data_IF_403705704297
#
_entry.id   IF_403705704297
#
_cell.length_a   1.000
_cell.length_b   1.000
_cell.length_c   1.000
_cell.angle_alpha   90.00
_cell.angle_beta   90.00
_cell.angle_gamma   90.00
#
_symmetry.space_group_name_H-M   'P 1'
#
loop_
_entity.id
_entity.type
_entity.pdbx_description
1 polymer ?
#
# COMPACT_ATOMS: atom_id res chain seq x y z
N UNK A 1 -1.39 26.87 40.50
CA UNK A 1 -1.99 26.34 39.38
C UNK A 1 -1.46 25.07 38.53
N UNK A 2 -0.10 24.92 39.58
CA UNK A 2 0.87 23.88 38.67
C UNK A 2 0.56 22.48 38.63
N UNK A 3 0.02 22.02 39.08
CA UNK A 3 -0.32 20.54 39.21
C UNK A 3 -1.04 19.81 38.67
N UNK A 4 -2.44 20.60 37.66
CA UNK A 4 -2.84 20.08 36.00
C UNK A 4 -1.57 20.06 34.96
N UNK A 5 -1.03 20.33 35.10
CA UNK A 5 0.39 20.68 34.08
C UNK A 5 0.73 19.39 34.13
N UNK A 6 1.74 18.97 35.22
CA UNK A 6 2.73 17.79 36.00
C UNK A 6 1.16 16.61 36.00
N UNK A 7 0.46 16.65 36.04
CA UNK A 7 -0.52 15.36 35.84
C UNK A 7 -0.97 14.86 34.34
N UNK A 8 -1.51 16.02 33.58
CA UNK A 8 -1.06 15.81 32.05
C UNK A 8 -0.26 15.31 31.28
N UNK A 9 0.97 15.79 31.87
CA UNK A 9 2.37 15.17 31.40
C UNK A 9 2.72 13.85 31.56
N UNK A 10 2.49 13.14 33.42
CA UNK A 10 2.08 11.89 33.11
C UNK A 10 1.26 11.10 32.79
N UNK A 11 -0.10 11.53 32.74
CA UNK A 11 -0.73 10.83 31.95
C UNK A 11 -0.11 10.64 30.44
N UNK A 12 0.14 11.31 29.53
CA UNK A 12 0.58 11.92 28.48
C UNK A 12 1.92 10.45 28.57
N UNK A 13 2.93 10.91 29.33
CA UNK A 13 3.96 9.43 29.22
C UNK A 13 4.06 8.32 29.25
N UNK A 14 2.75 8.05 29.89
CA UNK A 14 2.04 6.71 30.71
C UNK A 14 1.72 6.25 28.99
N UNK A 15 0.20 7.05 28.53
CA UNK A 15 0.01 6.49 27.29
C UNK A 15 0.98 6.54 26.15
N UNK A 16 2.04 7.09 26.18
CA UNK A 16 3.17 7.10 25.13
C UNK A 16 4.01 5.73 25.30
N UNK A 17 4.12 5.18 26.22
CA UNK A 17 4.46 3.40 26.97
C UNK A 17 3.90 2.67 26.72
N UNK A 18 2.45 2.81 26.90
CA UNK A 18 1.31 1.89 26.43
C UNK A 18 1.46 1.43 24.92
N UNK A 19 1.19 2.71 24.26
CA UNK A 19 1.58 2.18 23.03
C UNK A 19 2.72 1.77 22.20
N UNK A 20 4.02 2.26 23.11
CA UNK A 20 5.49 1.23 22.47
C UNK A 20 5.32 0.46 22.82
N UNK A 21 4.94 -0.34 24.08
CA UNK A 21 5.16 -1.80 24.67
C UNK A 21 3.97 -2.82 23.52
N UNK A 22 2.86 -1.67 23.33
CA UNK A 22 1.39 -3.24 22.44
C UNK A 22 2.15 -3.03 21.47
N UNK A 23 3.03 -2.22 20.67
CA UNK A 23 3.60 -2.40 19.22
C UNK A 23 5.29 -2.55 19.19
N UNK A 24 5.93 -3.02 20.06
CA UNK A 24 6.93 -3.74 20.60
C UNK A 24 6.67 -5.53 20.19
N UNK A 25 5.27 -5.61 21.18
CA UNK A 25 5.26 -7.24 21.44
C UNK A 25 3.85 -7.42 20.14
N UNK A 26 3.18 -6.47 19.27
CA UNK A 26 3.01 -6.76 17.60
C UNK A 26 4.28 -7.17 16.61
N UNK A 27 5.80 -6.05 16.59
CA UNK A 27 6.14 -6.41 15.83
C UNK A 27 7.05 -8.02 16.66
N UNK A 28 7.71 -8.47 17.70
CA UNK A 28 7.33 -9.32 17.87
C UNK A 28 6.98 -10.51 17.42
N UNK A 29 5.58 -10.65 17.63
CA UNK A 29 4.83 -11.79 16.65
C UNK A 29 4.13 -11.55 15.92
N UNK A 30 5.00 -10.60 14.79
CA UNK A 30 5.41 -10.59 13.50
C UNK A 30 5.94 -12.61 13.10
N UNK A 31 5.51 -13.37 12.00
CA UNK A 31 5.75 -14.14 11.19
C UNK A 31 7.04 -13.47 10.81
N UNK A 32 7.93 -14.85 10.37
CA UNK A 32 9.11 -14.30 9.36
C UNK A 32 9.22 -14.24 8.40
N UNK A 33 8.27 -14.42 7.81
CA UNK A 33 7.85 -14.40 6.55
C UNK A 33 7.22 -12.38 6.48
N UNK A 34 6.61 -12.28 7.30
CA UNK A 34 6.10 -10.59 7.48
C UNK A 34 7.31 -9.81 7.67
N UNK A 35 7.93 -10.18 8.88
CA UNK A 35 9.17 -9.24 9.03
C UNK A 35 10.18 -9.40 7.65
N UNK A 36 10.64 -10.03 6.74
CA UNK A 36 11.15 -9.94 5.54
C UNK A 36 10.85 -9.30 4.96
N UNK A 37 9.54 -9.51 4.44
CA UNK A 37 8.86 -7.91 3.91
C UNK A 37 8.75 -7.00 4.24
N UNK A 38 8.71 -6.70 5.62
CA UNK A 38 8.39 -5.45 6.16
C UNK A 38 9.96 -4.47 5.81
N UNK A 39 11.07 -5.51 6.17
CA UNK A 39 12.30 -4.87 5.96
C UNK A 39 12.48 -4.92 4.47
N UNK A 40 11.68 -5.52 3.41
CA UNK A 40 11.95 -5.40 2.34
C UNK A 40 11.16 -3.62 1.61
N UNK A 41 10.02 -3.76 1.89
CA UNK A 41 9.11 -2.37 2.02
C UNK A 41 10.02 -1.27 2.75
N UNK A 42 10.61 -1.48 3.53
CA UNK A 42 11.06 -0.07 4.10
C UNK A 42 12.28 0.38 3.68
N UNK A 43 13.69 -0.90 3.34
CA UNK A 43 14.32 -1.06 2.43
C UNK A 43 14.07 0.20 1.15
N UNK A 44 13.21 -0.14 0.25
CA UNK A 44 12.50 0.47 -0.87
C UNK A 44 12.19 1.53 -0.36
N UNK A 45 11.38 1.98 0.81
CA UNK A 45 11.06 3.39 1.32
C UNK A 45 12.26 4.42 1.36
N UNK A 46 13.72 4.01 2.35
CA UNK A 46 14.86 4.51 2.54
C UNK A 46 15.29 4.77 1.35
N UNK A 47 15.72 3.82 0.24
CA UNK A 47 16.16 3.88 -1.12
C UNK A 47 15.47 5.30 -1.48
N UNK A 48 14.01 5.14 -1.76
CA UNK A 48 13.26 6.56 -2.38
C UNK A 48 13.72 7.44 -1.60
N UNK A 49 13.75 7.78 -0.69
CA UNK A 49 13.53 8.91 0.46
C UNK A 49 15.11 9.65 0.07
N UNK A 50 16.01 8.84 0.21
CA UNK A 50 17.26 9.13 -0.05
C UNK A 50 17.67 9.48 -1.92
N UNK A 51 16.84 8.94 -2.62
CA UNK A 51 16.56 9.77 -4.28
C UNK A 51 15.80 11.11 -4.02
N UNK A 52 15.09 11.30 -2.81
CA UNK A 52 14.17 12.63 -3.09
C UNK A 52 14.70 13.62 -2.59
N UNK A 53 15.68 13.39 -1.82
CA UNK A 53 17.15 14.24 -0.88
C UNK A 53 15.90 15.06 0.07
N UNK A 54 15.14 15.12 0.93
CA UNK A 54 14.15 15.47 1.71
C UNK A 54 14.89 16.16 2.76
N UNK A 55 14.50 17.23 3.32
CA UNK A 55 15.83 17.87 4.68
C UNK A 55 15.41 17.28 5.33
N UNK A 56 14.05 16.65 6.31
CA UNK A 56 14.28 15.54 7.26
C UNK A 56 14.11 14.30 6.85
N UNK A 57 15.27 13.36 5.95
CA UNK A 57 15.25 12.42 5.31
C UNK A 57 14.07 11.56 5.06
N UNK A 58 14.63 10.31 5.74
CA UNK A 58 13.73 9.21 5.89
C UNK A 58 12.22 9.03 7.13
N UNK A 59 12.36 10.41 7.61
CA UNK A 59 10.90 11.06 8.54
C UNK A 59 10.20 10.40 7.62
N UNK A 60 9.24 9.55 8.17
CA UNK A 60 8.06 9.25 7.76
C UNK A 60 6.87 10.39 7.68
N UNK A 61 5.95 11.05 7.22
CA UNK A 61 4.99 11.52 6.93
C UNK A 61 3.61 10.52 6.42
N UNK A 62 2.62 10.86 6.36
CA UNK A 62 1.79 11.01 5.72
C UNK A 62 1.70 11.18 4.19
N UNK A 63 2.37 12.61 4.10
CA UNK A 63 2.47 13.35 2.44
C UNK A 63 3.38 12.30 1.82
N UNK A 64 4.26 12.04 2.43
CA UNK A 64 5.66 11.47 1.63
C UNK A 64 5.17 9.75 1.58
N UNK A 65 4.87 9.09 2.37
CA UNK A 65 3.83 8.07 2.42
C UNK A 65 2.85 7.87 0.76
N UNK A 66 1.90 9.25 0.68
CA UNK A 66 0.77 8.93 -0.63
C UNK A 66 1.61 9.19 -1.97
N UNK A 67 3.16 10.07 -1.38
CA UNK A 67 3.95 10.51 -2.84
C UNK A 67 4.54 8.77 -3.55
N UNK A 68 5.17 8.41 -2.87
CA UNK A 68 5.89 7.29 -2.67
C UNK A 68 4.85 6.05 -3.05
N UNK A 69 3.59 5.50 -2.67
CA UNK A 69 2.77 4.82 -2.97
C UNK A 69 2.29 4.93 -4.30
N UNK A 70 2.06 6.23 -4.73
CA UNK A 70 2.07 6.62 -6.04
C UNK A 70 2.95 6.74 -7.15
N UNK A 71 4.04 6.35 -6.66
CA UNK A 71 5.22 5.86 -7.53
C UNK A 71 5.72 4.65 -7.64
N UNK A 72 5.64 3.77 -6.71
CA UNK A 72 5.47 2.13 -6.27
C UNK A 72 4.79 1.77 -7.46
N UNK A 73 3.34 2.46 -7.39
CA UNK A 73 2.40 1.94 -8.33
C UNK A 73 2.51 1.94 -9.59
N UNK A 74 3.41 3.11 -10.17
CA UNK A 74 3.69 3.78 -11.47
C UNK A 74 4.69 2.79 -11.81
N UNK A 75 5.81 2.42 -11.32
CA UNK A 75 6.83 1.85 -11.18
C UNK A 75 6.72 0.34 -11.54
N UNK A 76 5.55 -0.19 -10.68
CA UNK A 76 4.92 -1.60 -10.61
C UNK A 76 6.41 -2.77 -10.28
N UNK A 77 5.77 -3.95 -10.33
CA UNK A 77 6.79 -4.62 -9.96
C UNK A 77 7.98 -5.36 -11.31
N UNK A 78 9.03 -4.79 -11.59
CA UNK A 78 10.16 -4.70 -12.62
C UNK A 78 10.71 -5.97 -12.67
N UNK A 79 10.37 -6.88 -11.41
CA UNK A 79 11.21 -7.97 -11.39
C UNK A 79 10.31 -8.99 -11.55
N UNK A 80 9.10 -9.34 -11.67
CA UNK A 80 8.52 -10.62 -11.84
C UNK A 80 7.94 -10.25 -13.94
N UNK A 81 8.50 -11.10 -14.34
CA UNK A 81 8.50 -11.06 -16.16
C UNK A 81 7.13 -11.77 -15.97
N UNK A 82 6.37 -12.01 -15.80
CA UNK A 82 4.73 -12.32 -15.49
C UNK A 82 4.08 -10.88 -15.48
N UNK A 83 4.29 -10.05 -14.54
CA UNK A 83 3.98 -8.73 -14.60
C UNK A 83 4.40 -7.88 -15.54
N UNK A 84 4.79 -7.88 -16.56
CA UNK A 84 5.11 -7.21 -17.71
C UNK A 84 3.96 -7.19 -19.05
N UNK A 85 3.49 -5.94 -19.09
CA UNK A 85 2.36 -5.49 -20.20
C UNK A 85 3.26 -6.23 -21.26
N UNK A 86 1.99 -6.12 -22.38
CA UNK A 86 2.84 -6.76 -23.58
C UNK A 86 3.06 -5.62 -24.73
N UNK A 87 3.62 -4.19 -23.96
CA UNK A 87 4.33 -3.14 -24.50
C UNK A 87 5.46 -3.40 -23.40
N UNK A 88 6.34 -4.17 -22.60
CA UNK A 88 7.16 -4.43 -21.88
C UNK A 88 7.47 -3.60 -20.74
N UNK A 89 6.40 -2.57 -20.63
CA UNK A 89 6.00 -1.77 -19.28
C UNK A 89 5.75 -2.73 -18.05
N UNK A 90 5.96 -2.43 -16.74
CA UNK A 90 5.79 -3.34 -15.31
C UNK A 90 4.01 -2.70 -15.42
N UNK A 91 3.75 -3.87 -15.18
CA UNK A 91 1.92 -3.90 -14.30
C UNK A 91 2.25 -2.82 -12.99
N UNK A 92 1.04 -1.96 -13.26
CA UNK A 92 0.90 -1.30 -11.92
C UNK A 92 1.03 -2.47 -10.88
N UNK A 93 1.16 -1.90 -9.74
CA UNK A 93 0.63 -2.87 -8.61
C UNK A 93 -0.48 -2.62 -8.20
N UNK A 94 -1.39 -3.68 -7.63
CA UNK A 94 -2.58 -3.85 -6.76
C UNK A 94 -2.63 -3.22 -5.45
N UNK A 95 -3.70 -2.69 -5.04
CA UNK A 95 -4.03 -2.55 -3.87
C UNK A 95 -3.38 -3.26 -2.69
N UNK A 96 -3.72 -4.82 -2.84
CA UNK A 96 -2.97 -5.32 -1.51
C UNK A 96 -1.59 -5.22 -1.38
N UNK A 97 -0.81 -4.99 -2.46
CA UNK A 97 0.85 -4.78 -2.74
C UNK A 97 1.29 -3.13 -2.13
N UNK A 98 -0.09 -2.55 -2.32
CA UNK A 98 0.37 -1.05 -1.82
C UNK A 98 0.03 -0.92 -0.22
N UNK A 99 -1.08 -1.65 0.12
CA UNK A 99 -1.40 -1.38 1.52
C UNK A 99 0.28 -2.54 2.34
N UNK A 100 0.45 -3.28 1.60
CA UNK A 100 1.44 -4.01 2.75
C UNK A 100 2.98 -3.04 2.79
N UNK A 101 3.12 -2.17 1.52
CA UNK A 101 3.90 -0.76 1.89
C UNK A 101 3.62 0.34 2.95
N UNK A 102 2.32 0.09 2.89
CA UNK A 102 1.59 1.20 3.74
C UNK A 102 1.85 0.86 5.56
N UNK A 103 1.39 -0.57 5.30
CA UNK A 103 1.54 -0.81 6.73
C UNK A 103 3.21 -1.37 7.30
N UNK A 104 3.58 -1.32 6.20
CA UNK A 104 5.24 -1.85 7.01
C UNK A 104 5.78 -0.36 6.93
N UNK A 105 5.37 0.26 6.07
CA UNK A 105 6.27 1.51 6.70
C UNK A 105 5.56 2.50 7.74
N UNK A 106 3.86 2.66 7.79
CA UNK A 106 3.25 3.03 9.07
C UNK A 106 3.71 2.46 10.66
N UNK A 107 4.61 1.54 10.34
CA UNK A 107 5.08 1.06 11.82
C UNK A 107 6.32 1.41 12.33
N UNK A 108 6.86 2.35 11.45
CA UNK A 108 8.06 2.85 11.73
C UNK A 108 7.95 4.18 11.91
N UNK A 109 6.95 5.12 11.93
CA UNK A 109 7.17 6.61 12.80
C UNK A 109 7.19 6.11 14.44
N UNK A 110 6.32 5.17 15.31
CA UNK A 110 6.87 5.11 16.25
C UNK A 110 8.13 4.55 17.00
N UNK A 111 8.77 4.02 16.01
CA UNK A 111 10.55 3.50 16.13
C UNK A 111 11.49 5.10 16.33
N UNK A 112 10.69 5.82 14.87
CA UNK A 112 11.41 6.99 14.77
C UNK A 112 11.01 8.22 15.67
N UNK A 113 9.86 8.39 16.50
CA UNK A 113 9.35 8.88 17.27
C UNK A 113 10.40 8.85 18.63
N UNK A 114 10.45 7.35 19.40
CA UNK A 114 11.73 7.29 20.29
C UNK A 114 13.29 7.84 19.68
N UNK A 115 13.43 7.54 18.90
CA UNK A 115 14.69 7.64 18.12
C UNK A 115 15.40 9.09 17.33
N UNK A 116 14.15 9.32 16.45
CA UNK A 116 14.71 10.59 15.54
C UNK A 116 13.62 12.22 16.57
N UNK A 117 13.01 11.61 17.52
CA UNK A 117 11.92 12.63 17.77
C UNK A 117 10.80 13.29 16.84
N UNK A 118 9.91 12.77 15.94
CA UNK A 118 9.33 12.37 15.08
C UNK A 118 7.95 12.75 15.37
N UNK A 119 7.61 13.57 15.32
CA UNK A 119 6.22 14.47 15.60
C UNK A 119 5.41 14.46 14.91
N UNK A 120 5.04 13.84 13.62
CA UNK A 120 4.30 13.79 12.65
C UNK A 120 2.94 12.65 13.30
N UNK A 121 1.37 12.86 13.17
CA UNK A 121 0.22 12.04 13.21
C UNK A 121 1.11 10.50 12.28
N UNK A 122 0.18 9.39 12.68
CA UNK A 122 0.17 8.40 12.24
C UNK A 122 0.20 8.21 10.59
N UNK A 123 1.36 7.64 10.18
CA UNK A 123 1.46 8.19 8.97
C UNK A 123 0.49 7.47 7.86
N UNK A 124 -0.14 6.15 8.41
CA UNK A 124 -1.45 5.77 7.79
C UNK A 124 -2.37 6.28 7.99
N UNK A 125 -2.27 7.13 7.93
CA UNK A 125 -3.90 8.10 8.02
C UNK A 125 -5.40 7.82 7.26
N UNK A 126 -5.65 9.17 7.06
CA UNK A 126 -7.28 9.37 6.28
C UNK A 126 -6.72 9.18 4.76
N UNK A 127 -5.53 9.97 4.28
CA UNK A 127 -5.64 10.16 3.02
C UNK A 127 -5.10 8.75 2.32
N UNK A 128 -4.36 7.89 3.26
CA UNK A 128 -3.89 6.47 2.27
C UNK A 128 -4.63 5.83 2.23
N UNK A 129 -5.80 5.79 3.38
CA UNK A 129 -6.94 4.83 3.40
C UNK A 129 -7.35 5.05 1.95
N UNK A 130 -7.99 6.49 1.58
CA UNK A 130 -8.71 7.52 0.60
C UNK A 130 -8.13 6.63 -0.44
N UNK A 131 -6.70 7.32 -0.78
CA UNK A 131 -5.88 6.57 -2.00
C UNK A 131 -5.75 5.66 -2.52
N UNK A 132 -6.10 4.20 -1.21
CA UNK A 132 -6.02 2.65 -1.76
C UNK A 132 -7.51 2.54 -2.35
N UNK A 133 -8.56 3.05 -1.44
CA UNK A 133 -9.54 2.79 -2.11
C UNK A 133 -9.93 3.50 -3.57
N UNK A 134 -9.31 4.78 -3.93
CA UNK A 134 -9.55 5.06 -5.18
C UNK A 134 -8.94 4.12 -6.17
N UNK A 135 -7.49 3.47 -5.89
CA UNK A 135 -7.22 2.15 -6.48
C UNK A 135 -7.89 1.37 -6.63
N UNK A 136 -9.07 1.22 -5.50
CA UNK A 136 -9.85 -0.13 -5.92
C UNK A 136 -10.95 0.04 -6.71
N UNK A 137 -11.64 1.54 -7.06
CA UNK A 137 -12.63 1.85 -7.93
C UNK A 137 -12.23 1.83 -9.33
N UNK A 138 -10.77 2.64 -9.38
CA UNK A 138 -10.32 2.81 -10.70
C UNK A 138 -10.27 1.27 -10.97
N UNK A 139 -10.06 0.16 -10.41
CA UNK A 139 -9.57 -1.17 -10.85
C UNK A 139 -11.21 -2.26 -10.57
N UNK A 140 -11.79 -1.13 -10.40
CA UNK A 140 -13.23 -2.02 -11.11
C UNK A 140 -13.83 -1.49 -12.26
N UNK A 141 -13.85 0.18 -12.08
CA UNK A 141 -14.00 0.99 -13.38
C UNK A 141 -13.65 -0.06 -14.68
N UNK A 142 -12.23 -0.02 -14.68
CA UNK A 142 -11.41 -0.55 -15.85
C UNK A 142 -11.71 -1.79 -15.92
N UNK A 143 -11.69 -2.49 -14.89
CA UNK A 143 -12.71 -4.30 -15.52
C UNK A 143 -14.11 -4.45 -15.90
N UNK A 144 -14.52 -3.31 -15.23
CA UNK A 144 -16.06 -3.11 -16.10
C UNK A 144 -15.87 -2.84 -17.69
N UNK A 145 -15.02 -1.80 -17.63
CA UNK A 145 -15.08 -1.47 -19.25
C UNK A 145 -14.42 -2.43 -20.36
N UNK A 146 -13.29 -2.91 -19.78
CA UNK A 146 -12.61 -4.16 -20.87
C UNK A 146 -13.22 -5.23 -20.66
N UNK A 147 -14.77 -5.40 -20.08
CA UNK A 147 -15.33 -6.64 -19.79
C UNK A 147 -15.05 -7.98 -19.45
N UNK A 148 -13.94 -7.81 -18.75
CA UNK A 148 -12.90 -9.02 -17.61
C UNK A 148 -13.95 -9.38 -16.82
N UNK A 149 -15.34 -9.01 -16.35
CA UNK A 149 -16.48 -9.29 -15.21
C UNK A 149 -17.36 -10.10 -16.30
N UNK A 150 -17.47 -9.78 -17.51
CA UNK A 150 -18.53 -10.15 -18.37
C UNK A 150 -18.24 -11.49 -18.97
N UNK A 151 -17.80 -12.64 -18.23
CA UNK A 151 -17.18 -13.78 -19.17
C UNK A 151 -17.44 -15.13 -18.07
N UNK A 152 -16.38 -14.75 -17.19
CA UNK A 152 -15.83 -15.90 -15.93
C UNK A 152 -16.73 -16.76 -15.30
N UNK A 153 -17.34 -17.58 -15.55
CA UNK A 153 -18.13 -19.32 -15.36
C UNK A 153 -19.11 -18.96 -16.20
N UNK A 154 -19.72 -18.45 -17.54
CA UNK A 154 -20.48 -18.42 -18.23
C UNK A 154 -20.49 -18.77 -19.40
N UNK A 155 -21.72 -19.58 -20.23
CA UNK A 155 -21.54 -20.20 -21.00
C UNK A 155 -20.50 -19.58 -22.46
N UNK A 156 -20.40 -18.23 -22.53
CA UNK A 156 -19.57 -17.23 -23.27
C UNK A 156 -18.15 -17.06 -22.94
N UNK A 157 -17.91 -17.39 -21.55
CA UNK A 157 -16.41 -17.41 -21.57
C UNK A 157 -15.67 -17.84 -21.99
N UNK A 158 -15.01 -16.95 -22.79
CA UNK A 158 -13.84 -17.23 -23.59
C UNK A 158 -14.02 -17.40 -25.23
N UNK A 159 -15.23 -16.77 -25.54
CA UNK A 159 -15.71 -16.83 -27.24
C UNK A 159 -14.92 -15.61 -27.64
N UNK A 160 -14.04 -14.93 -28.37
CA UNK A 160 -14.12 -13.78 -28.97
C UNK A 160 -15.78 -13.21 -29.65
N UNK A 161 -15.71 -12.25 -30.05
CA UNK A 161 -16.95 -11.76 -30.34
C UNK A 161 -16.90 -12.32 -32.02
N UNK A 162 -15.94 -12.70 -32.98
CA UNK A 162 -16.09 -13.34 -33.92
C UNK A 162 -16.63 -14.73 -34.24
N UNK A 163 -15.73 -15.68 -32.94
CA UNK A 163 -16.36 -16.99 -32.81
C UNK A 163 -18.08 -17.22 -31.73
N UNK A 164 -18.22 -15.74 -31.58
CA UNK A 164 -20.24 -16.20 -31.16
C UNK A 164 -20.94 -15.80 -32.51
N UNK A 165 -20.17 -14.46 -33.46
CA UNK A 165 -20.77 -14.52 -34.95
C UNK A 165 -20.92 -15.91 -35.67
N UNK A 166 -19.65 -16.62 -35.75
CA UNK A 166 -19.40 -18.13 -36.57
C UNK A 166 -20.24 -18.16 -35.69
N UNK A 167 -20.65 -18.65 -34.82
CA UNK A 167 -21.70 -20.13 -33.92
C UNK A 167 -22.95 -19.66 -34.38
N UNK A 168 -23.72 -18.69 -34.00
CA UNK A 168 -24.61 -17.94 -34.54
C UNK A 168 -24.62 -18.24 -36.16
N UNK A 169 -23.87 -17.96 -37.07
CA UNK A 169 -24.29 -18.29 -38.33
C UNK A 169 -24.55 -19.77 -38.85
N UNK A 170 -24.09 -20.62 -37.43
CA UNK A 170 -24.11 -22.08 -37.94
C UNK A 170 -25.42 -22.48 -37.03
N UNK A 171 -26.29 -22.10 -36.30
CA UNK A 171 -27.24 -22.63 -35.33
C UNK A 171 -28.27 -22.21 -35.84
N UNK A 172 -28.46 -21.10 -36.43
CA UNK A 172 -29.40 -20.29 -37.02
C UNK A 172 -30.06 -20.51 -38.48
N UNK A 173 -29.14 -20.78 -38.77
CA UNK A 173 -29.62 -21.51 -40.30
C UNK A 173 -30.05 -22.66 -40.82
#
# INVERSE_FOLDING_TARGET
MSSSSTINNHNQSYLEKEVKEAMEKHLENLSLNTKKLYKLHQAHWEVWCAKQEFEDGNTVSEAKLVAFLREVRRTGNIKNKRSKLPDGKAKRLGKESLAGYAKAIGALPTVQAAVLGNKNPPAHGTLVKNLLSDYDRENAIRRRIEYEDRGTNTINDGYTLDELRLISRYQFN
#
